data_IF_006681650727
#
_entry.id   IF_006681650727
#
_cell.length_a   1.000
_cell.length_b   1.000
_cell.length_c   1.000
_cell.angle_alpha   90.00
_cell.angle_beta   90.00
_cell.angle_gamma   90.00
#
_symmetry.space_group_name_H-M   'P 1'
#
loop_
_entity.id
_entity.type
_entity.pdbx_description
1 polymer ?
#
# COMPACT_ATOMS: atom_id res chain seq x y z
N UNK A 1 -31.54 22.74 43.90
CA UNK A 1 -32.02 22.35 42.72
C UNK A 1 -30.59 22.77 41.95
N UNK A 2 -30.09 21.61 41.30
CA UNK A 2 -29.15 21.83 40.70
C UNK A 2 -29.79 21.88 39.24
N UNK A 3 -29.11 22.98 38.38
CA UNK A 3 -29.76 23.05 37.23
C UNK A 3 -28.15 22.62 35.95
N UNK A 4 -28.82 21.52 34.94
CA UNK A 4 -28.21 20.52 34.53
C UNK A 4 -28.24 21.27 33.50
N UNK A 5 -27.01 21.74 32.74
CA UNK A 5 -25.99 22.45 31.47
C UNK A 5 -26.55 20.91 30.42
N UNK A 6 -27.47 21.09 29.34
CA UNK A 6 -27.97 20.69 28.23
C UNK A 6 -26.67 21.56 27.28
N UNK A 7 -25.65 20.49 27.38
CA UNK A 7 -24.66 20.81 26.14
C UNK A 7 -25.06 20.30 24.71
N UNK A 8 -25.46 21.29 24.19
CA UNK A 8 -25.91 21.44 22.78
C UNK A 8 -25.02 20.45 21.89
N UNK A 9 -25.27 19.56 21.50
CA UNK A 9 -24.30 18.33 20.89
C UNK A 9 -24.58 19.75 18.99
N UNK A 10 -23.99 19.70 18.77
CA UNK A 10 -23.78 20.46 17.65
C UNK A 10 -24.02 19.14 16.44
N UNK A 11 -24.72 19.53 15.19
CA UNK A 11 -24.95 18.51 14.08
C UNK A 11 -23.60 18.06 13.30
N UNK A 12 -22.63 17.36 13.74
CA UNK A 12 -21.59 16.93 12.72
C UNK A 12 -21.60 17.74 11.22
N UNK A 13 -21.06 18.57 11.08
CA UNK A 13 -21.32 19.25 9.58
C UNK A 13 -20.61 18.25 8.49
N UNK A 14 -21.66 17.31 7.58
CA UNK A 14 -20.82 17.03 6.60
C UNK A 14 -20.38 17.80 5.61
N UNK A 15 -19.33 18.68 5.79
CA UNK A 15 -18.45 19.39 5.15
C UNK A 15 -17.09 18.52 4.88
N UNK A 16 -16.68 17.89 3.49
CA UNK A 16 -15.07 17.33 2.98
C UNK A 16 -14.01 17.94 3.77
N UNK A 17 -14.38 19.43 4.44
CA UNK A 17 -12.52 20.00 4.60
C UNK A 17 -12.74 19.54 6.25
N UNK A 18 -13.94 19.06 6.92
CA UNK A 18 -13.92 18.86 8.64
C UNK A 18 -13.42 17.48 8.20
N UNK A 19 -13.72 16.71 7.81
CA UNK A 19 -13.92 15.49 7.71
C UNK A 19 -11.98 14.96 7.50
N UNK A 20 -11.18 16.08 6.57
CA UNK A 20 -10.18 15.95 6.26
C UNK A 20 -8.88 16.05 7.49
N UNK A 21 -9.53 16.72 8.52
CA UNK A 21 -9.11 17.79 9.83
C UNK A 21 -9.63 16.22 10.83
N UNK A 22 -10.57 15.81 10.76
CA UNK A 22 -10.84 15.43 11.70
C UNK A 22 -10.35 13.21 11.33
N UNK A 23 -10.50 12.62 12.84
CA UNK A 23 -9.94 11.20 12.82
C UNK A 23 -11.55 10.57 13.01
N UNK A 24 -12.20 9.94 11.65
CA UNK A 24 -13.56 9.43 12.35
C UNK A 24 -13.20 7.93 12.66
N UNK A 25 -14.13 7.75 13.84
CA UNK A 25 -13.89 6.14 14.37
C UNK A 25 -14.91 5.77 13.98
N UNK A 26 -15.01 4.34 13.91
CA UNK A 26 -16.26 3.52 14.05
C UNK A 26 -16.09 1.86 14.22
N UNK A 27 -17.16 1.33 15.00
CA UNK A 27 -16.70 0.32 15.06
C UNK A 27 -17.39 -0.79 14.22
N UNK A 28 -16.70 -1.79 13.99
CA UNK A 28 -16.63 -3.02 13.27
C UNK A 28 -15.77 -4.15 14.23
N UNK A 29 -16.01 -5.74 12.92
CA UNK A 29 -15.37 -6.95 13.73
C UNK A 29 -14.02 -7.33 13.08
N UNK A 30 -13.30 -7.22 13.70
CA UNK A 30 -11.90 -7.97 13.74
C UNK A 30 -11.94 -8.78 12.48
N UNK A 31 -11.09 -8.88 11.51
CA UNK A 31 -10.68 -9.43 10.55
C UNK A 31 -10.30 -11.01 10.66
N UNK A 32 -9.51 -10.59 11.68
CA UNK A 32 -9.06 -12.49 12.10
C UNK A 32 -9.77 -13.47 13.36
N UNK A 33 -10.29 -12.68 14.24
CA UNK A 33 -11.40 -12.91 15.32
C UNK A 33 -12.63 -12.67 15.47
N UNK A 34 -13.14 -11.96 14.41
CA UNK A 34 -14.55 -11.01 14.59
C UNK A 34 -14.94 -10.76 15.96
N UNK A 35 -14.47 -10.46 16.74
CA UNK A 35 -14.89 -9.48 17.78
C UNK A 35 -14.84 -7.98 17.47
N UNK A 36 -15.53 -7.71 18.61
CA UNK A 36 -15.66 -6.32 17.85
C UNK A 36 -14.46 -5.40 18.48
N UNK A 37 -14.26 -4.56 17.28
CA UNK A 37 -12.67 -3.53 17.41
C UNK A 37 -13.38 -2.32 16.53
N UNK A 38 -12.41 -1.42 16.97
CA UNK A 38 -12.90 -0.09 16.31
C UNK A 38 -11.61 0.24 15.28
N UNK A 39 -12.25 1.04 14.19
CA UNK A 39 -11.39 1.34 12.75
C UNK A 39 -11.41 2.75 13.18
N UNK A 40 -9.73 3.73 13.37
CA UNK A 40 -9.49 4.72 12.60
C UNK A 40 -9.79 5.08 11.25
N UNK A 41 -10.27 5.96 10.99
CA UNK A 41 -10.48 6.57 9.37
C UNK A 41 -9.88 8.08 9.62
N UNK A 42 -8.95 8.05 8.51
CA UNK A 42 -8.39 9.42 8.15
C UNK A 42 -7.98 9.63 6.87
N UNK A 43 -8.79 10.77 6.50
CA UNK A 43 -8.59 11.16 4.86
C UNK A 43 -7.37 11.94 5.10
N UNK A 44 -6.33 11.22 4.01
CA UNK A 44 -4.60 12.00 3.81
C UNK A 44 -4.40 12.80 2.19
N UNK A 45 -4.16 13.82 2.37
CA UNK A 45 -3.73 14.17 1.21
C UNK A 45 -2.63 14.31 1.17
N UNK A 46 -1.52 13.28 0.72
CA UNK A 46 -0.62 12.88 -0.04
C UNK A 46 0.33 14.34 -0.64
N UNK A 47 0.81 15.05 -0.12
CA UNK A 47 1.71 16.25 -0.64
C UNK A 47 1.92 15.54 -2.16
N UNK A 48 1.76 16.27 -3.64
CA UNK A 48 2.47 15.67 -4.89
C UNK A 48 1.60 14.27 -5.20
N UNK A 49 0.63 13.99 -4.63
CA UNK A 49 -0.27 12.92 -4.83
C UNK A 49 -1.44 12.85 -4.38
N UNK A 50 -2.48 11.61 -5.08
CA UNK A 50 -3.80 12.33 -4.56
C UNK A 50 -4.26 11.63 -2.90
N UNK A 51 -5.21 11.94 -2.96
CA UNK A 51 -6.12 11.91 -1.78
C UNK A 51 -6.33 10.68 -1.48
N UNK A 52 -6.11 9.82 0.03
CA UNK A 52 -6.26 8.63 0.40
C UNK A 52 -7.03 7.75 1.49
N UNK A 53 -7.47 7.06 1.65
CA UNK A 53 -8.09 7.10 2.70
C UNK A 53 -7.76 6.10 3.74
N UNK A 54 -7.10 5.99 5.26
CA UNK A 54 -6.20 5.26 6.03
C UNK A 54 -7.35 4.94 7.01
N UNK A 55 -7.40 3.47 6.58
CA UNK A 55 -8.02 3.03 7.86
C UNK A 55 -7.20 2.32 8.85
N UNK A 56 -6.84 2.23 10.09
CA UNK A 56 -6.42 1.44 11.03
C UNK A 56 -6.82 0.74 12.13
N UNK A 57 -7.01 -0.43 12.11
CA UNK A 57 -7.54 -1.15 13.01
C UNK A 57 -6.70 -1.97 14.32
N UNK A 58 -7.53 -1.71 15.13
CA UNK A 58 -6.89 -2.01 16.79
C UNK A 58 -7.54 -3.16 17.09
N UNK A 59 -7.14 -4.68 17.22
CA UNK A 59 -7.87 -5.36 18.49
C UNK A 59 -7.21 -5.72 19.87
N UNK A 60 -8.26 -5.55 20.96
CA UNK A 60 -8.14 -5.29 22.11
C UNK A 60 -7.97 -6.83 22.40
N UNK A 61 -8.67 -7.89 21.69
CA UNK A 61 -9.12 -9.31 22.06
C UNK A 61 -7.97 -10.22 21.45
N UNK A 62 -7.20 -9.91 20.55
CA UNK A 62 -6.18 -11.02 19.85
C UNK A 62 -5.10 -10.25 19.34
N UNK A 63 -5.45 -8.76 19.77
CA UNK A 63 -4.03 -7.72 19.26
C UNK A 63 -3.40 -7.58 17.89
N UNK A 64 -4.60 -7.82 17.11
CA UNK A 64 -3.93 -7.78 15.47
C UNK A 64 -4.37 -6.43 15.33
N UNK A 65 -3.43 -5.47 14.32
CA UNK A 65 -2.95 -4.30 14.06
C UNK A 65 -3.09 -4.43 12.65
N UNK A 66 -3.43 -3.48 11.84
CA UNK A 66 -3.45 -3.22 10.49
C UNK A 66 -3.88 -1.39 9.90
N UNK A 67 -3.45 -1.50 8.84
CA UNK A 67 -2.98 -0.16 8.56
C UNK A 67 -3.38 -0.51 7.15
N UNK A 68 -4.76 -0.26 6.84
CA UNK A 68 -5.02 -0.40 5.36
C UNK A 68 -5.31 0.35 4.30
N UNK A 69 -4.35 0.95 3.49
CA UNK A 69 -4.56 2.44 2.15
C UNK A 69 -5.84 2.07 1.35
N UNK A 70 -6.96 2.94 1.24
CA UNK A 70 -7.45 2.69 -0.30
C UNK A 70 -7.61 4.02 -1.15
N UNK A 71 -7.62 3.97 -1.89
CA UNK A 71 -7.47 4.97 -3.12
C UNK A 71 -8.82 5.75 -2.36
N UNK A 72 -8.94 7.12 -2.11
CA UNK A 72 -10.06 7.81 -2.40
C UNK A 72 -11.40 8.32 -3.72
N UNK A 73 -10.32 8.24 -4.60
CA UNK A 73 -10.40 8.60 -6.14
C UNK A 73 -10.96 7.39 -6.43
N UNK A 74 -11.45 7.69 -8.57
CA UNK A 74 -11.92 6.37 -9.15
C UNK A 74 -10.50 6.07 -9.46
N UNK A 75 -10.62 4.68 -10.14
CA UNK A 75 -9.18 4.57 -10.87
C UNK A 75 -8.46 5.28 -11.88
N UNK A 76 -7.12 5.31 -11.89
CA UNK A 76 -6.72 6.53 -12.91
C UNK A 76 -6.88 5.80 -14.88
N UNK A 77 -6.92 6.80 -15.39
CA UNK A 77 -6.84 6.65 -16.56
C UNK A 77 -5.80 5.20 -17.36
N UNK A 78 -4.71 5.92 -16.46
CA UNK A 78 -3.60 5.06 -17.49
C UNK A 78 -2.42 4.19 -15.56
N UNK A 79 -2.08 3.43 -15.97
CA UNK A 79 -1.24 2.84 -15.38
C UNK A 79 -0.08 3.51 -15.20
N UNK A 80 0.95 3.12 -14.07
CA UNK A 80 1.93 3.81 -13.93
C UNK A 80 3.30 2.99 -12.96
N UNK A 81 4.57 3.17 -13.63
CA UNK A 81 5.44 2.50 -13.28
C UNK A 81 5.85 3.45 -12.62
N UNK A 82 6.67 3.32 -11.52
CA UNK A 82 7.85 3.86 -10.61
C UNK A 82 9.23 3.19 -10.33
N UNK A 83 9.92 3.47 -11.38
CA UNK A 83 11.22 3.24 -10.75
C UNK A 83 12.32 3.71 -10.01
N UNK A 84 12.62 3.27 -8.82
CA UNK A 84 13.49 4.03 -7.78
C UNK A 84 14.70 3.55 -8.13
N UNK A 85 16.17 4.07 -7.83
CA UNK A 85 17.49 3.01 -7.87
C UNK A 85 18.22 3.81 -6.57
N UNK A 86 18.31 2.99 -5.85
CA UNK A 86 18.67 2.91 -4.28
C UNK A 86 20.13 2.87 -4.37
N UNK A 87 20.48 3.89 -4.06
CA UNK A 87 22.05 4.77 -4.28
C UNK A 87 22.14 4.98 -2.69
N UNK A 88 21.36 5.83 -1.70
CA UNK A 88 21.71 6.01 -0.43
C UNK A 88 20.97 5.81 0.72
N UNK A 89 21.82 4.88 2.00
CA UNK A 89 20.66 4.92 3.02
C UNK A 89 19.65 5.61 3.55
N UNK A 90 19.76 6.54 2.73
CA UNK A 90 18.30 7.84 3.06
C UNK A 90 17.39 7.01 2.34
N UNK A 91 17.53 7.02 1.39
CA UNK A 91 15.85 6.07 0.31
C UNK A 91 15.21 5.13 1.33
N UNK A 92 15.79 4.10 2.32
CA UNK A 92 15.20 3.59 3.26
C UNK A 92 14.54 4.66 3.97
N UNK A 93 14.89 5.90 4.00
CA UNK A 93 13.42 6.49 5.23
C UNK A 93 12.09 6.79 3.71
N UNK A 94 12.16 7.04 2.43
CA UNK A 94 11.13 7.41 1.71
C UNK A 94 9.66 6.79 2.00
N UNK A 95 8.52 7.86 2.10
CA UNK A 95 7.59 6.81 1.80
C UNK A 95 7.03 6.37 1.33
N UNK A 96 6.31 5.30 1.24
CA UNK A 96 5.83 4.49 0.03
C UNK A 96 4.43 3.69 0.53
N UNK A 97 3.49 3.87 -0.77
CA UNK A 97 1.77 3.76 -0.58
C UNK A 97 2.16 2.41 -2.01
N UNK A 98 2.20 1.10 -1.36
CA UNK A 98 1.57 0.11 -2.77
C UNK A 98 0.38 -0.35 -2.44
N UNK A 99 -0.24 0.35 -3.74
CA UNK A 99 -1.89 0.01 -3.78
C UNK A 99 -1.81 -1.86 -3.47
N UNK A 100 -3.47 -2.44 -3.77
CA UNK A 100 -3.86 -3.89 -3.67
C UNK A 100 -3.27 -4.19 -5.29
N UNK A 101 -3.42 -3.29 -6.71
CA UNK A 101 -3.08 -3.58 -7.31
C UNK A 101 -1.26 -3.67 -8.16
N UNK A 102 -0.97 -3.28 -7.23
CA UNK A 102 0.69 -3.39 -7.42
C UNK A 102 1.56 -4.40 -7.52
N UNK A 103 2.40 -4.44 -8.07
CA UNK A 103 2.70 -5.52 -8.06
C UNK A 103 4.30 -4.89 -8.06
N UNK A 104 5.78 -5.25 -7.39
CA UNK A 104 7.06 -4.70 -7.17
C UNK A 104 8.15 -5.49 -7.49
N UNK A 105 9.38 -5.41 -8.59
CA UNK A 105 9.75 -6.11 -9.11
C UNK A 105 11.56 -5.54 -8.29
N UNK A 106 12.45 -6.12 -7.97
CA UNK A 106 13.32 -6.00 -7.88
C UNK A 106 14.79 -7.00 -8.94
N UNK A 107 14.89 -6.64 -10.14
CA UNK A 107 15.33 -7.42 -10.86
C UNK A 107 16.81 -7.35 -10.89
N UNK A 108 18.03 -6.98 -10.23
CA UNK A 108 18.72 -7.46 -9.54
C UNK A 108 19.12 -8.44 -8.30
N UNK A 109 17.62 -8.85 -8.16
CA UNK A 109 17.53 -10.47 -7.25
C UNK A 109 16.52 -10.97 -7.41
N UNK A 110 16.42 -10.72 -8.60
CA UNK A 110 15.77 -11.76 -9.62
C UNK A 110 14.53 -11.82 -9.05
N UNK A 111 13.87 -10.88 -7.85
CA UNK A 111 12.20 -10.97 -7.16
C UNK A 111 11.36 -9.95 -7.71
N UNK A 112 10.27 -11.30 -7.77
CA UNK A 112 8.89 -10.20 -8.51
C UNK A 112 7.75 -10.58 -7.37
N UNK A 113 7.06 -9.65 -6.30
CA UNK A 113 6.37 -9.72 -5.71
C UNK A 113 4.89 -9.16 -6.46
N UNK A 114 3.81 -10.45 -6.66
CA UNK A 114 2.47 -10.19 -7.46
C UNK A 114 1.65 -9.40 -6.88
N UNK A 115 0.54 -9.07 -7.71
CA UNK A 115 -0.41 -8.00 -6.85
C UNK A 115 -0.90 -8.66 -5.62
N UNK A 116 -1.80 -7.92 -4.91
CA UNK A 116 -2.47 -7.92 -3.83
C UNK A 116 -1.32 -8.53 -2.67
N UNK A 117 0.00 -8.93 -2.74
CA UNK A 117 0.59 -9.38 -1.62
C UNK A 117 1.13 -7.80 -1.13
N UNK A 118 1.05 -8.24 0.11
CA UNK A 118 1.24 -6.87 0.94
C UNK A 118 1.02 -4.85 0.84
N UNK A 119 -0.20 -5.24 -0.43
CA UNK A 119 -1.21 -4.39 -1.03
C UNK A 119 -1.70 -3.57 0.24
N UNK A 120 -2.19 -2.50 -0.46
CA UNK A 120 -2.92 -1.69 0.83
C UNK A 120 -2.07 -1.14 1.97
N UNK A 121 -0.99 -1.04 1.81
CA UNK A 121 0.00 -0.65 2.86
C UNK A 121 0.23 0.81 2.31
N UNK A 122 0.76 1.56 3.62
CA UNK A 122 1.95 2.85 3.59
C UNK A 122 2.67 2.44 4.46
N UNK A 123 4.08 2.46 4.02
CA UNK A 123 5.16 2.18 4.36
C UNK A 123 6.24 3.12 4.44
N UNK A 124 7.68 2.80 4.26
CA UNK A 124 8.96 2.87 4.11
C UNK A 124 9.37 2.15 3.06
N UNK A 125 10.46 2.70 1.87
CA UNK A 125 11.14 1.60 1.60
C UNK A 125 11.77 0.62 2.26
N UNK A 126 12.04 0.66 3.55
CA UNK A 126 12.92 -0.23 4.70
C UNK A 126 11.71 -1.10 4.94
N UNK A 127 10.87 -0.64 5.07
CA UNK A 127 9.44 -1.62 5.57
C UNK A 127 8.81 -2.42 4.86
N UNK A 128 9.15 -2.25 4.00
CA UNK A 128 8.61 -2.97 2.55
C UNK A 128 9.58 -3.99 2.65
N UNK A 129 11.39 -3.58 2.70
CA UNK A 129 12.23 -4.73 2.41
C UNK A 129 12.01 -5.68 3.32
N UNK A 130 11.51 -5.01 4.80
CA UNK A 130 11.64 -5.87 6.00
C UNK A 130 10.73 -6.88 5.52
N UNK A 131 9.43 -6.75 4.99
CA UNK A 131 8.18 -7.16 4.70
C UNK A 131 8.45 -8.50 4.01
N UNK A 132 8.70 -8.21 2.65
CA UNK A 132 9.19 -8.64 1.82
C UNK A 132 10.26 -9.96 2.31
N UNK A 133 11.54 -9.75 3.01
CA UNK A 133 12.16 -10.77 3.87
C UNK A 133 11.03 -11.67 4.84
N UNK A 134 10.80 -11.36 5.51
CA UNK A 134 9.71 -11.77 6.36
C UNK A 134 8.42 -12.95 5.91
N UNK A 135 7.85 -12.40 4.57
CA UNK A 135 7.15 -13.07 3.92
C UNK A 135 7.83 -14.31 3.24
N UNK A 136 9.04 -13.76 2.28
CA UNK A 136 10.19 -14.83 2.31
C UNK A 136 10.16 -15.78 2.60
N UNK A 137 11.07 -15.66 3.52
CA UNK A 137 11.94 -16.20 4.09
C UNK A 137 11.18 -16.86 5.66
N UNK A 138 10.65 -16.22 6.79
CA UNK A 138 10.07 -16.02 7.79
C UNK A 138 8.38 -17.06 7.48
N UNK A 139 8.08 -16.38 6.90
CA UNK A 139 6.31 -17.22 6.66
C UNK A 139 6.24 -18.25 5.52
N UNK A 140 7.15 -18.67 4.89
CA UNK A 140 7.67 -19.33 3.68
C UNK A 140 6.64 -20.83 4.36
N UNK A 141 5.62 -21.19 3.69
CA UNK A 141 5.05 -22.74 3.52
C UNK A 141 5.96 -23.67 3.18
N UNK A 142 6.83 -23.54 2.59
CA UNK A 142 7.62 -24.28 1.89
C UNK A 142 8.72 -24.52 2.57
N UNK A 143 8.99 -23.72 3.52
CA UNK A 143 10.35 -24.10 4.71
C UNK A 143 9.58 -25.37 5.77
N UNK A 144 8.54 -25.26 5.75
CA UNK A 144 7.86 -26.37 6.92
C UNK A 144 7.26 -28.12 6.52
N UNK A 145 8.03 -28.10 5.92
CA UNK A 145 7.33 -29.57 5.14
C UNK A 145 9.02 -30.95 5.25
N UNK A 146 8.55 -32.14 4.98
CA UNK A 146 9.58 -33.10 5.20
C UNK A 146 9.78 -33.44 3.54
N UNK A 147 9.56 -32.56 2.54
CA UNK A 147 10.05 -32.44 1.50
C UNK A 147 10.88 -30.75 1.26
N UNK A 148 11.49 -29.87 2.26
CA UNK A 148 12.45 -28.93 1.36
C UNK A 148 13.65 -29.75 1.77
N UNK A 149 13.99 -29.38 0.11
CA UNK A 149 15.12 -29.54 -0.30
C UNK A 149 16.20 -28.56 0.48
N UNK A 150 17.46 -28.70 1.02
CA UNK A 150 18.15 -27.95 1.55
C UNK A 150 19.10 -27.35 0.72
N UNK A 151 18.73 -27.57 -0.07
CA UNK A 151 19.36 -26.40 -2.01
C UNK A 151 18.39 -25.18 -1.55
N UNK A 152 16.82 -25.55 -1.31
CA UNK A 152 15.70 -24.30 -1.57
C UNK A 152 15.96 -23.57 0.02
N UNK A 153 16.17 -23.94 0.63
CA UNK A 153 16.30 -23.22 2.22
C UNK A 153 17.50 -22.63 2.38
N UNK A 154 18.65 -22.46 1.84
CA UNK A 154 19.71 -22.02 1.55
C UNK A 154 19.37 -21.29 0.26
N UNK A 155 18.95 -20.92 -0.50
CA UNK A 155 18.61 -20.02 -1.51
C UNK A 155 17.87 -19.09 -0.80
N UNK A 156 16.52 -19.04 -0.40
CA UNK A 156 16.02 -18.61 0.64
C UNK A 156 16.53 -17.21 2.04
N UNK A 157 17.79 -18.21 2.77
CA UNK A 157 18.76 -17.57 3.32
C UNK A 157 19.66 -16.52 2.60
N UNK A 158 19.95 -16.74 1.59
CA UNK A 158 20.87 -15.92 0.69
C UNK A 158 19.95 -14.75 -0.13
N UNK A 159 19.04 -15.01 0.03
CA UNK A 159 17.62 -14.10 -0.52
C UNK A 159 18.01 -12.90 0.41
N UNK A 160 17.08 -13.46 1.61
CA UNK A 160 17.30 -12.66 2.93
C UNK A 160 18.60 -11.85 3.28
N UNK A 161 19.55 -12.56 3.03
CA UNK A 161 21.16 -11.98 3.03
C UNK A 161 21.28 -10.63 2.12
N UNK A 162 20.71 -10.81 0.76
CA UNK A 162 20.96 -9.87 0.27
C UNK A 162 19.74 -8.66 0.34
N UNK A 163 18.79 -8.93 0.84
CA UNK A 163 17.70 -7.71 1.44
C UNK A 163 18.47 -7.24 2.37
N UNK A 164 18.78 -7.66 3.32
CA UNK A 164 19.60 -6.89 4.68
C UNK A 164 20.68 -6.07 3.68
N UNK A 165 21.86 -6.68 3.05
CA UNK A 165 22.63 -5.62 2.37
C UNK A 165 22.20 -4.59 1.70
N UNK A 166 20.68 -5.07 1.17
CA UNK A 166 20.48 -3.88 0.51
C UNK A 166 19.68 -2.73 1.90
N UNK A 167 19.12 -3.25 2.55
CA UNK A 167 18.96 -2.50 3.98
C UNK A 167 20.01 -1.55 4.66
N UNK A 168 20.97 -2.33 4.24
CA UNK A 168 22.63 -1.55 5.15
C UNK A 168 23.33 -1.03 3.53
N UNK A 169 22.76 -0.28 2.62
CA UNK A 169 23.04 0.37 2.05
C UNK A 169 24.48 0.03 1.12
N UNK A 170 25.07 -1.73 1.62
CA UNK A 170 26.42 -2.16 0.92
C UNK A 170 26.18 -2.22 -1.05
N UNK A 171 24.35 -2.74 -0.99
CA UNK A 171 24.40 -2.95 -2.75
C UNK A 171 23.08 -2.44 -3.01
N UNK A 172 23.47 -1.43 -4.42
CA UNK A 172 22.59 -0.58 -4.79
C UNK A 172 21.72 -1.20 -5.75
N UNK A 173 20.50 -1.21 -5.97
CA UNK A 173 19.24 -2.25 -6.22
C UNK A 173 17.73 -1.09 -7.20
N UNK A 174 17.95 -1.47 -8.28
CA UNK A 174 16.15 -1.25 -8.26
C UNK A 174 15.17 -1.34 -8.10
N UNK A 175 14.09 -0.77 -7.17
CA UNK A 175 12.82 -1.17 -7.05
C UNK A 175 11.89 -0.53 -7.87
N UNK A 176 10.99 -1.39 -8.56
CA UNK A 176 9.84 -1.40 -9.76
C UNK A 176 8.46 -1.34 -9.32
N UNK A 177 7.88 -0.72 -8.68
CA UNK A 177 6.41 -0.50 -8.61
C UNK A 177 5.55 -0.58 -9.77
N UNK A 178 5.14 -1.34 -10.07
CA UNK A 178 4.09 -1.45 -11.23
C UNK A 178 2.77 -1.73 -11.06
N UNK A 179 2.03 -0.54 -11.09
CA UNK A 179 0.20 -0.44 -10.84
C UNK A 179 -0.24 0.25 -11.99
N UNK A 180 -1.08 -0.94 -12.34
CA UNK A 180 -2.33 -0.57 -13.50
C UNK A 180 -3.05 0.08 -13.38
N UNK A 181 -3.49 0.25 -11.43
CA UNK A 181 -4.59 1.68 -11.60
C UNK A 181 -3.98 2.84 -10.90
N UNK A 182 -2.32 3.05 -11.08
CA UNK A 182 -2.23 4.29 -11.02
C UNK A 182 -2.28 4.49 -9.39
N UNK A 183 -2.21 3.94 -8.77
CA UNK A 183 -2.80 4.29 -6.85
C UNK A 183 -1.78 3.58 -5.80
N UNK A 184 -0.94 3.78 -6.49
CA UNK A 184 0.78 3.52 -5.72
C UNK A 184 1.61 4.94 -6.07
N UNK A 185 2.30 5.21 -4.48
CA UNK A 185 2.94 6.26 -4.52
C UNK A 185 4.51 5.61 -4.06
N UNK A 186 5.69 6.09 -4.41
CA UNK A 186 6.65 6.57 -3.88
C UNK A 186 7.51 8.09 -3.48
N UNK A 187 7.99 8.12 -3.15
CA UNK A 187 7.98 9.81 -2.08
C UNK A 187 9.37 10.26 -3.01
N UNK A 188 9.00 11.13 -3.29
CA UNK A 188 10.31 12.20 -4.26
C UNK A 188 11.05 12.74 -2.98
N UNK A 189 11.79 12.83 -3.04
CA UNK A 189 12.88 13.67 -1.83
C UNK A 189 13.18 14.82 -2.28
N UNK A 190 13.35 14.69 -3.37
CA UNK A 190 13.70 16.69 -4.24
C UNK A 190 12.23 17.18 -4.51
N UNK A 191 11.21 16.83 -4.45
CA UNK A 191 10.26 17.69 -4.88
C UNK A 191 10.02 18.91 -4.44
N UNK A 192 10.05 19.70 -5.14
CA UNK A 192 9.57 19.77 -6.58
C UNK A 192 10.04 19.43 -7.58
N UNK A 193 11.26 19.68 -7.42
CA UNK A 193 12.81 19.22 -8.84
C UNK A 193 12.37 17.94 -8.81
N UNK A 194 12.67 17.49 -10.00
CA UNK A 194 12.70 15.81 -10.36
C UNK A 194 13.80 15.02 -9.60
N UNK A 195 13.71 13.75 -8.98
CA UNK A 195 14.56 12.94 -8.78
C UNK A 195 15.33 12.47 -9.44
N UNK A 196 16.61 12.58 -9.39
CA UNK A 196 17.46 12.18 -10.47
C UNK A 196 17.45 10.31 -10.48
N UNK A 197 17.40 9.54 -9.56
CA UNK A 197 17.21 8.57 -8.97
C UNK A 197 16.13 7.70 -9.30
N UNK A 198 14.69 8.63 -9.49
CA UNK A 198 13.84 8.43 -10.00
C UNK A 198 12.62 8.48 -11.48
N UNK A 199 12.35 7.68 -11.82
CA UNK A 199 11.80 7.77 -13.33
C UNK A 199 10.19 7.15 -12.91
N UNK A 200 9.54 7.96 -12.80
CA UNK A 200 7.70 7.64 -12.90
C UNK A 200 7.72 7.89 -14.61
N UNK A 201 6.82 6.53 -15.28
CA UNK A 201 6.22 6.56 -16.71
C UNK A 201 4.71 5.69 -16.34
N UNK A 202 4.06 6.96 -17.32
CA UNK A 202 2.58 6.69 -17.40
C UNK A 202 2.67 5.83 -18.47
N UNK A 203 1.54 4.77 -18.38
CA UNK A 203 1.36 3.68 -19.70
C UNK A 203 -0.22 3.33 -20.01
N UNK A 204 -0.76 2.86 -21.29
CA UNK A 204 -2.03 3.01 -21.66
C UNK A 204 -2.26 1.23 -20.97
N UNK A 205 -3.04 0.69 -20.41
CA UNK A 205 -3.09 -0.60 -19.80
C UNK A 205 -3.65 -1.31 -20.93
N UNK A 206 -3.30 -2.65 -20.92
CA UNK A 206 -3.34 -3.89 -21.49
C UNK A 206 -5.05 -4.11 -21.44
N UNK A 207 -5.67 -5.06 -22.30
CA UNK A 207 -7.06 -5.49 -22.74
C UNK A 207 -7.15 -6.55 -21.11
N UNK A 208 -6.17 -7.27 -20.79
CA UNK A 208 -6.13 -8.03 -19.55
C UNK A 208 -6.26 -7.88 -18.64
N UNK A 209 -5.12 -6.10 -18.39
CA UNK A 209 -5.04 -5.39 -16.97
C UNK A 209 -6.45 -4.39 -16.50
N UNK A 210 -6.70 -4.18 -17.75
CA UNK A 210 -8.19 -3.84 -17.97
C UNK A 210 -9.76 -4.63 -17.23
N UNK A 211 -9.41 -5.56 -18.01
CA UNK A 211 -10.21 -6.96 -17.00
C UNK A 211 -10.33 -7.38 -15.39
N UNK A 212 -8.84 -7.45 -15.29
CA UNK A 212 -8.66 -7.53 -13.61
C UNK A 212 -9.23 -6.42 -13.02
N UNK A 213 -9.48 -5.12 -13.30
CA UNK A 213 -9.99 -4.06 -13.15
C UNK A 213 -11.17 -3.68 -13.07
N UNK A 214 -11.57 -4.60 -13.91
CA UNK A 214 -13.30 -4.65 -14.07
C UNK A 214 -13.54 -3.59 -15.02
N UNK A 215 -13.14 -3.33 -15.88
CA UNK A 215 -12.90 -1.75 -16.50
C UNK A 215 -14.01 -1.97 -18.34
N UNK A 216 -13.63 -2.97 -18.50
CA UNK A 216 -13.72 -3.54 -19.74
C UNK A 216 -15.19 -3.61 -20.18
N UNK A 217 -16.03 -3.71 -18.98
CA UNK A 217 -17.39 -4.10 -19.11
C UNK A 217 -18.24 -3.07 -18.45
N UNK A 218 -17.66 -1.77 -17.97
CA UNK A 218 -17.67 -0.08 -17.40
C UNK A 218 -18.59 0.39 -18.44
N UNK A 219 -19.60 0.31 -18.65
CA UNK A 219 -20.85 1.82 -19.80
C UNK A 219 -20.64 3.36 -18.70
N UNK A 220 -19.70 3.73 -19.25
CA UNK A 220 -19.87 5.17 -18.83
C UNK A 220 -20.41 5.60 -19.04
N UNK A 221 -21.27 5.70 -20.67
CA UNK A 221 -22.27 6.79 -21.37
C UNK A 221 -23.64 5.54 -21.73
N UNK A 222 -24.74 6.22 -21.66
CA UNK A 222 -25.50 5.76 -22.33
C UNK A 222 -26.98 5.64 -21.57
N UNK A 223 -26.34 5.96 -19.94
CA UNK A 223 -27.86 5.23 -19.07
C UNK A 223 -29.26 5.77 -19.24
N UNK A 224 -29.04 6.90 -19.94
CA UNK A 224 -30.47 7.29 -20.46
C UNK A 224 -31.33 7.06 -21.57
N UNK A 225 -31.46 5.84 -22.02
CA UNK A 225 -32.21 5.16 -22.75
C UNK A 225 -32.22 3.53 -22.34
N UNK A 226 -32.94 3.56 -22.13
CA UNK A 226 -34.59 2.03 -21.82
C UNK A 226 -35.18 2.22 -21.16
N UNK A 227 -36.82 3.57 -21.26
CA UNK A 227 -37.51 3.42 -20.70
C UNK A 227 -38.71 3.23 -21.56
#
# INVERSE_FOLDING_TARGET
HLQTEEEALEPAANDLDTMRNEVLVFNTNCPECNAPASTNMKLVQIPHFKEVIIMATNCDSCGHRTNEVKSGGATEELGTKITLNITDPSDMSRDLLKSETCSILIPELEFELGMAALGGKFTTVEGLLKDIKDLTVAKNPFVCGDSSTADRVQKLNEFGEKIDKVITGEVNVHIILDDPAGNSYLQNVYAPDPDPEMVIEKYTRSFEQNEELGLNDMKTEGYQQES
#
